data_IF_065008197088
#
_entry.id   IF_065008197088
#
_cell.length_a   1.000
_cell.length_b   1.000
_cell.length_c   1.000
_cell.angle_alpha   90.00
_cell.angle_beta   90.00
_cell.angle_gamma   90.00
#
_symmetry.space_group_name_H-M   'P 1'
#
loop_
_entity.id
_entity.type
_entity.pdbx_description
1 polymer ?
#
# COMPACT_ATOMS: atom_id res chain seq x y z
N UNK A 1 25.22 -11.57 -4.78
CA UNK A 1 26.12 -11.85 -5.36
C UNK A 1 27.79 -11.77 -4.45
N UNK A 2 28.15 -10.10 -4.52
CA UNK A 2 29.46 -10.13 -3.77
C UNK A 2 29.98 -11.27 -2.51
N UNK A 3 28.72 -11.57 -1.52
CA UNK A 3 29.03 -12.49 -0.63
C UNK A 3 29.77 -13.68 -0.94
N UNK A 4 28.98 -14.61 -2.29
CA UNK A 4 28.95 -16.03 -2.80
C UNK A 4 29.96 -16.22 -3.33
N UNK A 5 30.84 -14.80 -4.15
CA UNK A 5 31.83 -14.82 -4.96
C UNK A 5 33.27 -14.99 -4.32
N UNK A 6 33.15 -14.61 -2.53
CA UNK A 6 33.76 -14.99 -1.55
C UNK A 6 35.09 -16.02 -0.83
N UNK A 7 34.11 -16.93 -2.02
CA UNK A 7 34.10 -18.68 -1.53
C UNK A 7 34.73 -18.92 -0.30
N UNK A 8 33.43 -18.16 0.82
CA UNK A 8 33.94 -18.19 2.14
C UNK A 8 32.97 -19.57 2.53
N UNK A 9 33.87 -20.78 3.15
CA UNK A 9 32.70 -21.83 3.83
C UNK A 9 31.80 -21.56 5.13
N UNK A 10 32.15 -20.31 5.65
CA UNK A 10 31.35 -20.25 6.73
C UNK A 10 30.29 -18.83 6.80
N UNK A 11 30.01 -18.97 4.83
CA UNK A 11 29.02 -17.94 5.00
C UNK A 11 28.06 -18.09 3.89
N UNK A 12 26.89 -18.18 4.64
CA UNK A 12 25.01 -18.72 3.59
C UNK A 12 24.50 -16.99 3.50
N UNK A 13 23.76 -17.12 2.15
CA UNK A 13 22.95 -15.82 1.52
C UNK A 13 21.99 -16.52 1.94
N UNK A 14 20.76 -15.64 1.95
CA UNK A 14 19.00 -15.78 1.74
C UNK A 14 19.10 -15.39 0.14
N UNK A 15 18.39 -16.36 -0.58
CA UNK A 15 18.08 -15.46 -2.19
C UNK A 15 16.40 -16.23 -2.28
N UNK A 16 16.19 -16.20 -3.60
CA UNK A 16 15.17 -16.45 -3.64
C UNK A 16 15.37 -17.99 -5.71
N UNK A 17 14.43 -18.50 -5.27
CA UNK A 17 14.48 -19.92 -5.95
C UNK A 17 15.20 -20.42 -7.09
N UNK A 18 15.47 -18.98 -7.95
CA UNK A 18 15.92 -18.82 -8.77
C UNK A 18 17.08 -19.71 -8.84
N UNK A 19 18.31 -19.01 -7.63
CA UNK A 19 19.60 -19.32 -7.31
C UNK A 19 19.65 -20.98 -7.69
N UNK A 20 18.52 -21.85 -7.76
CA UNK A 20 18.48 -23.27 -7.88
C UNK A 20 18.84 -23.55 -9.58
N UNK A 21 18.81 -22.84 -10.50
CA UNK A 21 19.52 -23.20 -11.87
C UNK A 21 20.78 -22.86 -11.74
N UNK A 22 21.51 -22.05 -11.18
CA UNK A 22 22.85 -21.92 -11.00
C UNK A 22 24.03 -22.57 -10.17
N UNK A 23 24.52 -23.59 -11.35
CA UNK A 23 25.74 -24.83 -10.63
C UNK A 23 26.87 -24.65 -9.54
N UNK A 24 27.13 -23.31 -9.10
CA UNK A 24 28.23 -22.64 -8.42
C UNK A 24 27.38 -22.61 -7.09
N UNK A 25 25.93 -22.41 -6.66
CA UNK A 25 25.39 -22.57 -5.52
C UNK A 25 25.24 -24.13 -5.14
N UNK A 26 25.03 -24.07 -3.84
CA UNK A 26 24.12 -25.38 -3.20
C UNK A 26 23.35 -24.66 -2.35
N UNK A 27 22.00 -25.24 -2.34
CA UNK A 27 21.00 -24.74 -1.55
C UNK A 27 20.81 -25.64 0.01
N UNK A 28 21.10 -24.88 0.87
CA UNK A 28 21.41 -25.88 1.54
C UNK A 28 19.89 -25.61 2.75
N UNK A 29 19.10 -25.13 2.52
CA UNK A 29 17.71 -25.36 3.03
C UNK A 29 16.59 -24.49 2.44
N UNK A 30 15.91 -24.89 2.07
CA UNK A 30 14.60 -24.60 1.00
C UNK A 30 13.51 -24.14 1.87
N UNK A 31 12.37 -23.05 1.86
CA UNK A 31 11.38 -22.71 2.75
C UNK A 31 11.26 -21.84 3.77
N UNK A 32 13.04 -20.95 4.03
CA UNK A 32 13.27 -20.63 5.29
C UNK A 32 12.21 -19.30 5.97
N UNK A 33 11.05 -19.52 5.39
CA UNK A 33 10.25 -17.60 5.53
C UNK A 33 9.41 -18.51 6.69
N UNK A 34 9.27 -17.29 7.61
CA UNK A 34 8.85 -17.58 9.05
C UNK A 34 7.16 -17.79 8.75
N UNK A 35 6.40 -17.25 7.45
CA UNK A 35 4.88 -17.47 7.05
C UNK A 35 4.76 -17.47 5.97
N UNK A 36 4.15 -18.95 5.41
CA UNK A 36 3.82 -19.67 3.95
C UNK A 36 3.14 -18.09 3.15
N UNK A 37 2.49 -16.98 3.86
CA UNK A 37 1.85 -16.25 3.14
C UNK A 37 2.49 -14.86 2.90
N UNK A 38 3.87 -15.01 2.61
CA UNK A 38 4.63 -13.70 2.60
C UNK A 38 4.42 -13.22 1.32
N UNK A 39 3.06 -12.06 1.17
CA UNK A 39 3.68 -11.71 0.06
C UNK A 39 3.77 -10.18 0.35
N UNK A 40 4.66 -10.09 -1.38
CA UNK A 40 5.26 -8.48 -1.63
C UNK A 40 3.96 -7.66 -2.31
N UNK A 41 3.22 -6.85 -2.29
CA UNK A 41 2.31 -5.93 -2.92
C UNK A 41 3.61 -5.06 -3.96
N UNK A 42 3.08 -5.11 -5.37
CA UNK A 42 4.20 -3.93 -6.12
C UNK A 42 2.79 -3.40 -6.77
N UNK A 43 3.44 -1.91 -7.05
CA UNK A 43 2.24 -0.63 -7.76
C UNK A 43 3.33 -0.87 -9.34
N UNK A 44 2.31 -1.11 -9.99
CA UNK A 44 2.37 0.11 -11.19
C UNK A 44 2.27 1.58 -11.49
N UNK A 45 3.35 2.37 -11.61
CA UNK A 45 2.84 3.74 -11.42
C UNK A 45 3.86 4.47 -13.07
N UNK A 46 1.99 4.89 -13.05
CA UNK A 46 2.09 5.66 -14.68
C UNK A 46 1.75 7.28 -13.97
N UNK A 47 1.92 7.81 -15.46
CA UNK A 47 1.70 9.78 -14.92
C UNK A 47 0.24 10.01 -16.11
N UNK A 48 -0.24 8.73 -16.69
CA UNK A 48 -1.82 9.29 -16.97
C UNK A 48 -2.26 8.41 -16.15
N UNK A 49 -3.33 8.91 -15.86
CA UNK A 49 -4.84 7.96 -15.15
C UNK A 49 -5.55 7.78 -15.91
N UNK A 50 -5.61 5.62 -15.93
CA UNK A 50 -5.61 5.23 -16.79
C UNK A 50 -7.20 5.31 -16.77
N UNK A 51 -7.65 5.37 -17.49
CA UNK A 51 -9.13 5.56 -18.00
C UNK A 51 -9.92 4.77 -17.11
N UNK A 52 -10.94 5.55 -16.43
CA UNK A 52 -11.53 5.13 -15.08
C UNK A 52 -12.52 3.91 -15.81
N UNK A 53 -12.18 2.31 -15.90
CA UNK A 53 -12.83 1.41 -16.73
C UNK A 53 -13.66 0.97 -15.41
N UNK A 54 -15.00 0.73 -15.74
CA UNK A 54 -16.03 -0.07 -14.66
C UNK A 54 -15.86 -1.44 -14.05
N UNK A 55 -14.50 -1.92 -14.33
CA UNK A 55 -13.78 -2.80 -13.51
C UNK A 55 -13.21 -2.62 -12.23
N UNK A 56 -12.65 -1.30 -12.60
CA UNK A 56 -11.61 -0.58 -11.29
C UNK A 56 -12.28 -0.26 -10.16
N UNK A 57 -12.24 -1.30 -9.10
CA UNK A 57 -13.00 -1.02 -7.91
C UNK A 57 -11.88 -0.78 -6.46
N UNK A 58 -10.83 -0.50 -6.84
CA UNK A 58 -9.47 -0.42 -5.59
C UNK A 58 -9.24 1.28 -6.00
N UNK A 59 -9.19 2.04 -5.00
CA UNK A 59 -8.64 3.14 -4.98
C UNK A 59 -7.56 3.76 -3.53
N UNK A 60 -6.49 4.30 -4.01
CA UNK A 60 -5.54 4.62 -3.10
C UNK A 60 -5.55 6.12 -3.09
N UNK A 61 -5.47 6.21 -1.78
CA UNK A 61 -6.06 8.10 -1.39
C UNK A 61 -4.68 8.47 -0.08
N UNK A 62 -4.16 9.71 -0.44
CA UNK A 62 -3.75 10.48 1.09
C UNK A 62 -4.68 11.31 1.63
N UNK A 63 -4.54 11.26 3.13
CA UNK A 63 -5.10 12.34 4.01
C UNK A 63 -4.26 12.56 5.06
N UNK A 64 -4.57 13.84 4.87
CA UNK A 64 -3.82 15.04 5.87
C UNK A 64 -4.72 15.44 6.92
N UNK A 65 -4.69 14.92 8.12
CA UNK A 65 -5.66 15.51 9.01
C UNK A 65 -5.27 16.58 10.19
N UNK A 66 -6.13 17.09 10.86
CA UNK A 66 -5.63 18.29 11.74
C UNK A 66 -4.91 17.10 12.86
N UNK A 67 -3.90 18.42 13.41
CA UNK A 67 -3.70 17.46 14.69
C UNK A 67 -4.29 18.12 15.75
N UNK A 68 -5.70 17.29 15.67
CA UNK A 68 -6.27 17.62 17.01
C UNK A 68 -6.70 16.34 17.85
N UNK A 69 -7.20 15.82 18.37
CA UNK A 69 -7.67 14.55 19.29
C UNK A 69 -9.24 14.41 18.37
N UNK A 70 -9.23 13.36 17.95
CA UNK A 70 -10.12 12.69 17.14
C UNK A 70 -9.91 13.24 15.84
N UNK A 71 -9.41 13.74 15.22
CA UNK A 71 -9.66 14.03 13.52
C UNK A 71 -9.63 13.06 12.82
N UNK A 72 -8.77 12.13 13.04
CA UNK A 72 -8.55 11.10 12.47
C UNK A 72 -9.73 10.28 12.41
N UNK A 73 -10.12 10.26 13.51
CA UNK A 73 -11.77 9.57 13.83
C UNK A 73 -12.69 9.73 13.07
N UNK A 74 -12.89 11.40 13.10
CA UNK A 74 -13.76 11.94 12.27
C UNK A 74 -13.87 11.69 10.40
N UNK A 75 -12.58 11.69 10.21
CA UNK A 75 -12.68 11.31 8.76
C UNK A 75 -12.74 9.39 8.27
N UNK A 76 -12.57 8.41 9.29
CA UNK A 76 -12.66 7.02 9.41
C UNK A 76 -14.22 7.31 9.46
N UNK A 77 -14.65 8.00 10.30
CA UNK A 77 -16.38 7.58 10.18
C UNK A 77 -17.24 7.70 9.02
N UNK A 78 -16.58 8.71 8.05
CA UNK A 78 -17.08 8.95 7.21
C UNK A 78 -17.32 7.80 6.21
N UNK A 79 -16.14 7.42 6.03
CA UNK A 79 -15.92 5.72 5.18
C UNK A 79 -16.95 5.13 5.87
N UNK A 80 -16.82 4.50 7.18
CA UNK A 80 -17.91 4.09 7.92
C UNK A 80 -19.41 4.42 7.20
N UNK A 81 -19.79 5.36 7.20
CA UNK A 81 -21.08 6.00 7.41
C UNK A 81 -21.35 5.52 5.79
N UNK A 82 -20.70 5.80 4.98
CA UNK A 82 -20.94 5.39 3.54
C UNK A 82 -20.59 4.35 3.65
N UNK A 83 -20.33 2.87 4.27
CA UNK A 83 -20.61 1.79 3.84
C UNK A 83 -19.00 1.17 2.90
N UNK A 84 -18.43 1.82 3.45
CA UNK A 84 -16.83 2.01 2.49
C UNK A 84 -15.85 0.83 3.36
N UNK A 85 -15.57 -0.13 3.10
CA UNK A 85 -14.51 -1.08 3.59
C UNK A 85 -13.28 -0.49 3.19
N UNK A 86 -12.27 0.11 4.43
CA UNK A 86 -10.60 0.34 4.24
C UNK A 86 -9.42 -1.29 4.24
N UNK A 87 -8.92 -1.33 3.31
CA UNK A 87 -8.29 -2.44 2.74
C UNK A 87 -6.94 -2.15 3.55
N UNK A 88 -6.49 -0.76 3.22
CA UNK A 88 -5.41 0.01 3.86
C UNK A 88 -5.39 1.11 4.93
N UNK A 89 -4.31 1.42 5.95
CA UNK A 89 -4.52 2.14 6.89
C UNK A 89 -3.37 2.79 7.41
N UNK A 90 -1.81 3.35 6.50
CA UNK A 90 -0.47 3.69 7.33
C UNK A 90 -0.22 4.84 7.48
N UNK A 91 0.32 5.22 8.49
CA UNK A 91 0.32 6.62 8.83
C UNK A 91 1.69 6.54 8.49
N UNK A 92 2.24 7.87 7.84
CA UNK A 92 3.81 8.57 7.49
C UNK A 92 3.73 9.51 7.87
N UNK A 93 5.00 10.17 9.14
CA UNK A 93 5.31 11.53 9.36
C UNK A 93 6.01 12.10 8.26
N UNK A 94 5.21 13.57 7.86
CA UNK A 94 5.53 14.88 7.21
C UNK A 94 6.88 15.07 7.64
N UNK A 95 8.33 15.18 6.23
CA UNK A 95 8.71 15.88 6.53
C UNK A 95 9.22 17.11 6.68
N UNK A 96 9.75 18.21 8.00
CA UNK A 96 9.90 19.37 8.11
C UNK A 96 8.70 19.66 8.93
N UNK A 97 7.39 19.07 9.07
CA UNK A 97 5.78 19.52 10.03
C UNK A 97 5.98 18.37 11.26
N UNK A 98 7.33 18.76 11.85
CA UNK A 98 6.45 17.88 13.42
C UNK A 98 5.36 17.94 13.98
N UNK A 99 4.89 16.67 14.57
CA UNK A 99 3.87 16.51 14.63
C UNK A 99 2.32 16.16 13.95
N UNK A 100 2.82 16.45 12.27
CA UNK A 100 1.90 15.92 11.06
C UNK A 100 1.95 14.70 10.79
N UNK A 101 0.52 14.13 10.47
CA UNK A 101 0.96 13.02 9.94
C UNK A 101 0.08 12.87 8.50
N UNK A 102 0.77 12.08 7.56
CA UNK A 102 -0.40 11.76 6.18
C UNK A 102 -0.46 10.13 6.59
N UNK A 103 -1.70 10.10 5.73
CA UNK A 103 -2.59 9.05 5.85
C UNK A 103 -2.47 8.25 4.55
N UNK A 104 -2.00 7.03 4.35
CA UNK A 104 -2.41 6.19 3.01
C UNK A 104 -3.69 5.36 3.29
N UNK A 105 -4.83 5.57 2.71
CA UNK A 105 -5.65 5.05 2.59
C UNK A 105 -6.02 3.91 1.02
N UNK A 106 -6.13 2.74 1.75
CA UNK A 106 -7.18 1.89 0.19
C UNK A 106 -8.02 1.53 1.13
N UNK A 107 -9.43 1.59 -0.15
CA UNK A 107 -10.32 1.32 -0.13
C UNK A 107 -11.02 0.27 -1.45
N UNK A 108 -12.34 0.27 -1.43
CA UNK A 108 -12.91 -0.76 -2.21
C UNK A 108 -14.42 0.32 -2.89
N UNK A 109 -14.38 0.60 -3.36
CA UNK A 109 -15.55 0.94 -4.46
C UNK A 109 -15.95 0.96 -5.86
N UNK A 110 -17.17 0.59 -6.24
CA UNK A 110 -18.23 0.28 -7.16
C UNK A 110 -18.68 1.89 -7.66
N UNK A 111 -19.04 2.51 -7.13
CA UNK A 111 -20.12 3.41 -7.21
C UNK A 111 -19.22 5.00 -7.78
N UNK A 112 -19.54 5.50 -8.41
CA UNK A 112 -19.16 6.97 -8.78
C UNK A 112 -19.58 8.46 -7.83
N UNK A 113 -20.68 8.06 -7.70
CA UNK A 113 -21.53 8.89 -7.07
C UNK A 113 -21.17 8.87 -5.25
N UNK A 114 -20.54 7.51 -4.87
CA UNK A 114 -20.15 7.70 -3.19
C UNK A 114 -18.63 8.43 -2.89
N UNK A 115 -18.24 8.15 -4.09
CA UNK A 115 -16.78 8.65 -4.55
C UNK A 115 -16.68 9.91 -4.30
N UNK A 116 -17.88 10.81 -5.13
CA UNK A 116 -18.05 12.03 -5.02
C UNK A 116 -18.36 12.72 -3.87
N UNK A 117 -19.33 11.63 -3.01
CA UNK A 117 -19.79 12.05 -1.91
C UNK A 117 -19.04 11.86 -0.88
N UNK A 118 -17.91 10.89 -0.83
CA UNK A 118 -16.59 10.72 0.02
C UNK A 118 -15.63 11.91 -0.27
N UNK A 119 -15.40 12.45 -1.20
CA UNK A 119 -14.55 13.22 -1.70
C UNK A 119 -15.10 14.89 -0.85
N UNK A 120 -16.18 14.94 -1.04
CA UNK A 120 -16.81 16.13 -0.23
C UNK A 120 -16.98 16.33 1.44
N UNK A 121 -17.68 15.44 1.50
CA UNK A 121 -17.47 15.24 3.20
C UNK A 121 -15.81 15.05 3.67
N UNK A 122 -15.00 14.69 2.55
CA UNK A 122 -13.35 14.64 4.23
C UNK A 122 -12.81 15.67 3.52
N UNK A 123 -13.27 16.52 2.38
CA UNK A 123 -12.73 17.39 2.44
C UNK A 123 -13.51 18.18 3.34
N UNK A 124 -14.18 18.75 4.30
CA UNK A 124 -14.73 19.40 5.19
C UNK A 124 -14.14 19.39 6.35
N UNK A 125 -13.38 17.99 6.61
CA UNK A 125 -12.86 17.37 8.15
C UNK A 125 -11.55 17.49 8.19
N UNK A 126 -10.87 17.58 7.05
CA UNK A 126 -9.67 17.18 6.40
C UNK A 126 -8.59 18.08 6.14
N UNK A 127 -7.08 18.57 6.27
CA UNK A 127 -6.37 19.36 5.78
C UNK A 127 -6.17 19.09 3.95
N UNK A 128 -6.09 18.13 3.90
CA UNK A 128 -5.68 17.84 2.69
C UNK A 128 -6.27 15.99 2.16
N UNK A 129 -7.26 16.08 1.27
CA UNK A 129 -7.75 14.54 0.64
C UNK A 129 -6.95 14.55 -0.88
N UNK A 130 -6.34 13.59 -1.19
CA UNK A 130 -5.99 13.18 -2.70
C UNK A 130 -6.38 11.82 -2.97
N UNK A 131 -6.47 11.48 -4.14
CA UNK A 131 -7.00 10.45 -4.82
C UNK A 131 -5.28 10.10 -5.86
N UNK A 132 -4.95 8.80 -5.14
CA UNK A 132 -3.50 9.30 -5.48
C UNK A 132 -3.51 8.03 -7.48
N UNK A 133 -4.65 7.25 -7.48
CA UNK A 133 -5.37 6.32 -8.52
C UNK A 133 -5.96 5.43 -8.09
N UNK A 134 -7.22 5.10 -8.95
CA UNK A 134 -8.64 4.22 -9.27
C UNK A 134 -8.05 2.97 -10.48
N UNK A 135 -7.81 1.93 -9.88
CA UNK A 135 -7.38 0.47 -10.81
C UNK A 135 -7.77 -0.64 -9.70
N UNK A 136 -7.88 -1.38 -11.01
CA UNK A 136 -8.49 -3.05 -10.80
C UNK A 136 -7.25 -3.48 -9.87
N UNK A 137 -7.91 -4.18 -8.54
CA UNK A 137 -6.91 -5.54 -8.25
C UNK A 137 -6.58 -6.56 -8.69
N UNK A 138 -4.77 -6.80 -8.81
CA UNK A 138 -5.03 -7.95 -9.35
C UNK A 138 -5.64 -9.23 -8.82
N UNK A 139 -5.87 -10.08 -9.72
CA UNK A 139 -6.90 -11.33 -9.40
C UNK A 139 -5.49 -12.11 -8.98
N UNK A 140 -5.41 -12.65 -7.47
CA UNK A 140 -4.75 -13.20 -6.76
C UNK A 140 -4.62 -15.18 -7.48
#
# INVERSE_FOLDING_TARGET
YEILEKNDLNTAAIAGEHFEYDNRFVILQKNISNHQENFTRFLLIGSEDPLINKSKNKISSVLISDDKPGSLLKSLNIFSDLGINLTKLESRPILGRPWEYKFYIDYELESLEVQIELEGKISDVSKEFKILGHYQMASQ
#
